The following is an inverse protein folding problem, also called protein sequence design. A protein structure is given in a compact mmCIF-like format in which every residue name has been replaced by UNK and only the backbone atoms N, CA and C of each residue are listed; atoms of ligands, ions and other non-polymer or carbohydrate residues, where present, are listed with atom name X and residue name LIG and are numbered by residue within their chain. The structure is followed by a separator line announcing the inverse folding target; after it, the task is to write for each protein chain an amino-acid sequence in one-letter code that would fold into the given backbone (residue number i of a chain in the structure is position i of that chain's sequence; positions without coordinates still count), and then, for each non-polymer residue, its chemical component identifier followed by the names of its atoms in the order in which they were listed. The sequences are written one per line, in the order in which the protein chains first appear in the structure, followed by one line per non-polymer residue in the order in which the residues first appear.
data_IF_656018526202
#
_entry.id   IF_656018526202
#
_cell.length_a   1.000
_cell.length_b   1.000
_cell.length_c   1.000
_cell.angle_alpha   90.00
_cell.angle_beta   90.00
_cell.angle_gamma   90.00
#
_symmetry.space_group_name_H-M   'P 1'
#
loop_
_entity.id
_entity.type
_entity.pdbx_description
1 polymer ?
#
# COMPACT_ATOMS: atom_id res chain seq x y z
N UNK A 1 34.20 33.89 20.48
CA UNK A 1 32.70 33.28 20.68
C UNK A 1 32.07 32.06 20.09
N UNK A 2 31.84 30.63 19.92
CA UNK A 2 31.74 29.87 18.84
C UNK A 2 29.80 29.83 18.83
N UNK A 3 30.04 29.83 17.19
CA UNK A 3 28.42 29.93 17.12
C UNK A 3 27.60 28.35 17.67
N UNK A 4 27.02 29.02 18.43
CA UNK A 4 26.20 27.48 19.22
C UNK A 4 25.16 26.86 17.10
N UNK A 5 25.75 25.90 17.21
CA UNK A 5 24.84 25.25 16.16
C UNK A 5 23.26 24.65 16.58
N UNK A 6 22.04 25.46 15.74
CA UNK A 6 20.88 24.91 16.59
C UNK A 6 20.71 23.56 15.45
N UNK A 7 20.40 22.52 16.33
CA UNK A 7 20.04 21.35 16.54
C UNK A 7 19.01 20.61 16.19
N UNK A 8 18.00 20.22 15.63
CA UNK A 8 16.60 19.52 15.38
C UNK A 8 16.74 18.23 15.88
N UNK A 9 16.03 17.61 16.21
CA UNK A 9 15.52 15.85 16.80
C UNK A 9 14.23 15.41 16.15
N UNK A 10 14.39 14.80 15.17
CA UNK A 10 12.77 13.80 14.85
C UNK A 10 12.72 12.60 15.18
N UNK A 11 11.47 12.42 16.31
CA UNK A 11 11.63 11.30 16.73
C UNK A 11 10.34 10.52 16.00
N UNK A 12 10.21 9.39 15.65
CA UNK A 12 9.21 9.04 14.60
C UNK A 12 8.76 7.69 15.52
N UNK A 13 7.12 7.61 15.66
CA UNK A 13 6.56 6.42 16.09
C UNK A 13 6.71 6.57 17.75
N UNK A 14 6.81 7.43 19.02
CA UNK A 14 6.89 7.85 20.15
C UNK A 14 6.63 6.47 20.65
N UNK A 15 4.60 6.15 20.14
CA UNK A 15 4.05 4.75 20.75
C UNK A 15 4.51 3.79 20.70
N UNK A 16 5.32 3.55 19.64
CA UNK A 16 5.96 2.41 19.48
C UNK A 16 7.06 1.86 20.84
N UNK A 17 7.22 2.78 21.89
CA UNK A 17 8.51 2.38 22.87
C UNK A 17 7.70 2.10 23.94
N UNK A 18 7.88 0.49 23.88
CA UNK A 18 7.54 -0.60 24.97
C UNK A 18 7.19 -0.01 26.35
N UNK A 19 6.96 0.59 27.12
CA UNK A 19 6.93 0.79 28.70
C UNK A 19 7.32 -0.68 29.76
N UNK A 20 7.69 -1.67 29.37
CA UNK A 20 8.11 -2.86 30.57
C UNK A 20 9.01 -2.20 30.72
N UNK A 21 10.17 -1.44 30.71
CA UNK A 21 11.26 -1.74 30.99
C UNK A 21 11.75 -0.45 31.85
N UNK A 22 11.08 0.89 31.83
CA UNK A 22 11.03 1.87 32.01
C UNK A 22 10.65 2.95 31.25
N UNK A 23 9.42 3.49 31.76
CA UNK A 23 8.47 4.62 30.91
C UNK A 23 9.06 6.10 31.42
N UNK A 24 10.03 6.25 32.55
CA UNK A 24 10.18 7.55 32.41
C UNK A 24 11.59 8.59 32.00
N UNK A 25 12.34 6.78 32.08
CA UNK A 25 13.82 7.81 31.55
C UNK A 25 13.49 8.39 30.23
N UNK A 26 13.16 7.73 28.86
CA UNK A 26 12.58 8.41 27.51
C UNK A 26 11.86 9.66 27.78
N UNK A 27 10.84 9.89 28.60
CA UNK A 27 10.03 11.07 28.81
C UNK A 27 10.91 12.18 29.35
N UNK A 28 11.73 11.70 30.31
CA UNK A 28 12.88 12.79 31.04
C UNK A 28 13.84 13.32 29.99
N UNK A 29 13.97 12.54 29.44
CA UNK A 29 15.15 12.77 28.39
C UNK A 29 14.69 13.83 27.47
N UNK A 30 13.54 13.76 26.50
CA UNK A 30 12.71 14.17 26.00
C UNK A 30 12.36 15.59 26.39
N UNK A 31 11.85 15.49 27.79
CA UNK A 31 11.72 16.89 28.46
C UNK A 31 12.61 18.05 28.51
N UNK A 32 13.95 17.18 29.39
CA UNK A 32 15.47 17.79 29.02
C UNK A 32 15.78 18.56 27.58
N UNK A 33 15.15 17.50 27.04
CA UNK A 33 15.86 18.19 25.59
C UNK A 33 15.24 19.51 24.77
N UNK A 34 13.57 19.42 25.18
CA UNK A 34 12.83 20.81 24.91
C UNK A 34 13.22 21.39 26.01
N UNK A 35 13.67 21.77 26.63
CA UNK A 35 14.17 22.76 27.69
C UNK A 35 15.24 23.48 27.27
N UNK A 36 16.36 23.17 26.28
CA UNK A 36 17.42 23.24 25.73
C UNK A 36 17.30 24.68 24.13
N UNK A 37 17.68 25.98 24.47
CA UNK A 37 17.49 26.80 23.68
C UNK A 37 17.94 26.60 22.20
N UNK A 38 18.97 25.85 22.28
CA UNK A 38 19.44 25.05 20.95
C UNK A 38 18.94 24.15 20.12
N UNK A 39 17.79 23.27 20.95
CA UNK A 39 16.97 22.01 20.27
C UNK A 39 15.91 22.42 20.03
N UNK A 40 15.63 21.64 18.78
CA UNK A 40 14.16 21.45 18.19
C UNK A 40 13.76 20.17 18.37
N UNK A 41 12.34 19.62 19.09
CA UNK A 41 12.21 18.32 18.63
C UNK A 41 10.96 18.58 18.10
N UNK A 42 10.92 17.17 17.03
CA UNK A 42 9.40 16.98 16.39
C UNK A 42 8.98 15.49 16.71
N UNK A 43 8.37 15.22 17.33
CA UNK A 43 7.73 13.87 17.90
C UNK A 43 6.29 13.50 16.69
N UNK A 44 6.30 12.27 16.79
CA UNK A 44 5.66 11.79 15.53
C UNK A 44 4.97 10.58 17.02
N UNK A 45 3.79 10.70 16.86
CA UNK A 45 2.98 9.38 17.70
C UNK A 45 1.21 9.16 17.58
N UNK A 46 0.91 8.18 17.76
CA UNK A 46 -0.65 8.13 18.04
C UNK A 46 -0.95 9.04 19.10
N UNK A 47 -2.68 9.46 19.28
CA UNK A 47 -3.11 10.08 20.23
C UNK A 47 -3.12 9.38 21.52
N UNK A 48 -2.29 8.56 22.18
CA UNK A 48 -2.16 8.15 23.40
C UNK A 48 -2.09 9.13 24.56
N UNK A 49 -3.58 8.90 25.23
CA UNK A 49 -3.40 9.74 26.51
C UNK A 49 -2.36 9.72 27.45
N UNK A 50 -1.39 8.77 27.89
CA UNK A 50 -0.13 8.83 28.32
C UNK A 50 0.86 9.71 27.75
N UNK A 51 1.09 9.88 26.18
CA UNK A 51 1.66 10.46 25.63
C UNK A 51 1.54 12.18 25.54
N UNK A 52 0.03 12.36 25.62
CA UNK A 52 -0.54 13.60 25.78
C UNK A 52 -0.22 14.35 26.92
N UNK A 53 -0.40 13.15 28.18
CA UNK A 53 -0.41 13.87 29.75
C UNK A 53 1.19 13.79 30.01
N UNK A 54 2.21 13.31 29.08
CA UNK A 54 3.65 13.24 29.64
C UNK A 54 4.38 14.74 29.00
N UNK A 55 3.79 14.67 27.76
CA UNK A 55 4.86 16.06 26.92
C UNK A 55 4.05 17.52 26.65
N UNK A 56 2.87 17.71 27.50
CA UNK A 56 2.58 18.87 28.25
C UNK A 56 2.75 20.22 26.90
N UNK A 57 2.40 19.86 25.45
CA UNK A 57 2.99 20.15 24.68
C UNK A 57 2.49 21.30 24.11
N UNK A 58 3.45 22.15 23.66
CA UNK A 58 2.85 23.83 23.61
C UNK A 58 2.10 23.92 21.87
N UNK A 59 2.58 22.97 21.09
CA UNK A 59 1.68 22.90 19.71
C UNK A 59 1.96 21.42 19.10
N UNK A 60 0.49 21.02 19.40
CA UNK A 60 0.09 19.79 18.71
C UNK A 60 -0.29 20.10 17.50
N UNK A 61 0.09 19.22 16.29
CA UNK A 61 -0.24 19.33 14.76
C UNK A 61 -0.64 17.49 14.84
N UNK A 62 -2.43 18.29 14.84
CA UNK A 62 -2.92 16.48 14.12
C UNK A 62 -3.35 16.46 12.56
N UNK A 63 -2.38 15.38 12.27
CA UNK A 63 -2.59 15.20 11.12
C UNK A 63 -3.81 15.06 9.96
N UNK A 64 -4.60 14.55 10.74
CA UNK A 64 -6.26 14.47 10.41
C UNK A 64 -6.96 15.55 10.11
N UNK A 65 -6.43 17.01 10.92
CA UNK A 65 -7.02 18.11 10.64
C UNK A 65 -6.41 18.88 9.80
N UNK A 66 -5.18 18.31 8.98
CA UNK A 66 -4.34 18.97 8.00
C UNK A 66 -4.43 18.35 6.36
N UNK A 67 -5.20 16.71 6.22
CA UNK A 67 -4.63 16.27 5.03
C UNK A 67 -6.43 16.25 4.69
N UNK A 68 -7.59 16.44 5.33
CA UNK A 68 -8.82 16.47 4.90
C UNK A 68 -8.64 17.11 3.47
N UNK A 69 -8.41 18.51 2.95
CA UNK A 69 -8.66 18.90 1.81
C UNK A 69 -8.07 18.21 1.09
N UNK A 70 -6.40 17.43 0.86
CA UNK A 70 -6.03 17.13 -0.43
C UNK A 70 -6.58 15.23 -0.18
N UNK A 71 -7.15 14.83 0.99
CA UNK A 71 -7.86 13.40 1.25
C UNK A 71 -9.36 13.68 0.01
N UNK A 72 -10.04 14.71 -0.10
CA UNK A 72 -11.08 15.32 -0.47
C UNK A 72 -11.07 15.19 -2.14
N UNK A 73 -9.95 16.06 -2.79
CA UNK A 73 -9.24 16.02 -4.05
C UNK A 73 -8.82 14.59 -4.09
N UNK A 74 -8.31 14.04 -3.68
CA UNK A 74 -7.86 12.40 -4.26
C UNK A 74 -9.17 11.89 -4.22
N UNK A 75 -9.99 11.52 -3.34
CA UNK A 75 -11.40 10.90 -3.30
C UNK A 75 -12.11 11.49 -5.00
N UNK A 76 -11.86 12.64 -4.91
CA UNK A 76 -12.55 13.31 -5.88
C UNK A 76 -12.43 12.96 -7.31
N UNK A 77 -10.76 12.94 -7.64
CA UNK A 77 -9.93 12.42 -8.56
C UNK A 77 -10.34 10.82 -9.17
N UNK A 78 -10.11 9.92 -7.68
CA UNK A 78 -10.03 8.51 -8.11
C UNK A 78 -11.63 8.24 -8.13
N UNK A 79 -12.98 8.63 -7.77
CA UNK A 79 -14.51 8.69 -8.29
C UNK A 79 -14.17 8.82 -9.55
N UNK A 80 -14.14 9.98 -9.72
CA UNK A 80 -14.27 11.00 -11.10
C UNK A 80 -13.58 9.75 -12.50
N UNK A 81 -12.27 9.11 -12.24
CA UNK A 81 -11.92 8.13 -13.00
C UNK A 81 -12.28 7.12 -12.78
N UNK A 82 -13.15 5.99 -12.15
CA UNK A 82 -13.42 5.15 -11.84
C UNK A 82 -15.16 5.32 -12.57
N UNK A 83 -15.92 6.58 -12.04
CA UNK A 83 -17.06 6.82 -12.96
C UNK A 83 -16.89 6.93 -14.55
N UNK A 84 -16.23 7.55 -14.57
CA UNK A 84 -15.62 7.77 -16.39
C UNK A 84 -15.51 6.22 -16.91
N UNK A 85 -14.46 5.50 -16.38
CA UNK A 85 -13.86 4.12 -17.03
C UNK A 85 -15.03 2.83 -16.66
N UNK A 86 -16.14 3.28 -16.15
CA UNK A 86 -17.69 2.26 -15.82
C UNK A 86 -18.61 3.12 -16.36
N UNK A 87 -18.62 4.40 -17.21
CA UNK A 87 -19.44 5.33 -17.89
C UNK A 87 -20.91 4.99 -16.69
N UNK A 88 -20.38 5.12 -15.44
CA UNK A 88 -21.33 5.75 -14.70
C UNK A 88 -21.69 7.34 -14.53
N UNK A 89 -23.10 7.37 -14.58
CA UNK A 89 -23.18 8.89 -14.05
C UNK A 89 -24.39 9.05 -12.48
N UNK A 90 -23.92 9.69 -11.96
CA UNK A 90 -24.29 10.35 -10.63
C UNK A 90 -24.65 11.93 -10.72
N UNK A 91 -25.78 11.81 -10.05
CA UNK A 91 -26.20 13.42 -9.66
C UNK A 91 -24.63 14.09 -9.06
N UNK A 92 -24.43 15.22 -9.36
CA UNK A 92 -23.68 16.19 -8.47
C UNK A 92 -23.80 16.27 -6.92
N UNK A 93 -25.40 16.48 -6.32
CA UNK A 93 -25.37 15.71 -4.84
C UNK A 93 -24.47 14.74 -4.46
N UNK A 94 -25.07 13.29 -5.39
CA UNK A 94 -24.81 12.08 -4.78
C UNK A 94 -23.62 11.84 -4.74
N UNK A 95 -22.69 12.71 -5.70
CA UNK A 95 -21.16 12.45 -5.72
C UNK A 95 -20.06 13.05 -4.72
N UNK A 96 -21.18 14.40 -4.19
CA UNK A 96 -20.26 15.08 -3.06
C UNK A 96 -20.97 14.13 -1.50
N UNK A 97 -21.98 13.47 -1.89
CA UNK A 97 -22.18 12.76 -0.32
C UNK A 97 -21.18 11.47 -0.43
N UNK A 98 -20.85 10.58 -1.70
CA UNK A 98 -20.18 10.20 -1.09
C UNK A 98 -18.50 10.28 -0.85
N UNK A 99 -18.07 11.56 -1.29
CA UNK A 99 -16.82 11.94 -1.53
C UNK A 99 -16.81 12.45 -0.02
N UNK A 100 -17.87 13.12 0.73
CA UNK A 100 -17.86 13.55 2.42
C UNK A 100 -17.96 12.42 3.11
N UNK A 101 -18.80 11.59 2.67
CA UNK A 101 -18.72 10.25 3.51
C UNK A 101 -17.22 9.58 3.18
N UNK A 102 -16.59 9.48 2.59
CA UNK A 102 -15.00 8.54 2.34
C UNK A 102 -14.11 9.59 3.13
N UNK A 103 -14.33 11.03 2.55
CA UNK A 103 -12.88 11.46 3.49
C UNK A 103 -13.60 11.81 4.90
N UNK A 104 -14.19 11.89 5.48
CA UNK A 104 -14.74 11.57 6.67
C UNK A 104 -14.61 10.66 7.59
N UNK A 105 -14.85 9.68 6.94
CA UNK A 105 -14.53 7.93 7.52
C UNK A 105 -12.81 7.54 7.57
N UNK A 106 -12.20 8.52 6.67
CA UNK A 106 -11.01 8.66 6.64
C UNK A 106 -10.16 8.88 7.75
N UNK A 107 -10.08 9.69 8.58
CA UNK A 107 -9.92 10.43 9.73
C UNK A 107 -8.32 10.96 9.42
N UNK A 108 -8.27 11.49 8.35
CA UNK A 108 -6.66 11.35 8.13
C UNK A 108 -5.79 10.19 7.02
N UNK A 109 -6.12 9.60 7.49
CA UNK A 109 -5.62 8.40 6.55
C UNK A 109 -5.93 8.31 5.05
N UNK A 110 -4.99 8.19 4.12
CA UNK A 110 -4.71 8.45 2.47
C UNK A 110 -5.01 6.57 2.24
N UNK A 111 -4.26 6.01 3.09
CA UNK A 111 -4.21 4.50 2.71
C UNK A 111 -5.55 4.15 3.39
N UNK A 112 -6.39 4.10 3.94
CA UNK A 112 -7.55 3.80 4.29
C UNK A 112 -8.64 4.32 3.29
N UNK A 113 -8.56 5.86 2.25
CA UNK A 113 -8.98 5.63 1.61
C UNK A 113 -8.98 5.09 0.70
N UNK A 114 -7.59 5.11 -0.28
CA UNK A 114 -7.10 3.84 -0.87
C UNK A 114 -7.75 2.51 -0.92
N UNK A 115 -7.93 2.03 0.40
CA UNK A 115 -8.65 0.69 0.23
C UNK A 115 -9.69 0.98 -0.13
N UNK A 116 -10.65 2.11 0.60
CA UNK A 116 -11.79 2.19 0.51
C UNK A 116 -12.53 2.03 -1.13
N UNK A 117 -11.54 2.71 -1.65
CA UNK A 117 -11.84 3.26 -3.31
C UNK A 117 -12.16 2.02 -4.12
N UNK A 118 -10.97 1.04 -3.83
CA UNK A 118 -10.79 -0.30 -4.05
C UNK A 118 -12.22 -1.17 -3.87
N UNK A 119 -12.63 -1.01 -2.53
CA UNK A 119 -14.34 -1.95 -2.34
C UNK A 119 -15.19 -0.88 -3.17
N UNK A 120 -15.21 0.47 -3.14
CA UNK A 120 -16.09 1.18 -4.77
C UNK A 120 -16.04 0.43 -5.91
N UNK A 121 -15.17 0.35 -6.24
CA UNK A 121 -14.70 -0.01 -8.03
C UNK A 121 -14.91 -1.26 -8.14
N UNK A 122 -15.12 -2.45 -7.25
CA UNK A 122 -15.42 -3.06 -7.15
C UNK A 122 -17.22 -3.48 -6.84
N UNK A 123 -17.33 -2.51 -6.43
CA UNK A 123 -18.99 -2.43 -6.27
C UNK A 123 -19.56 -1.92 -7.87
N UNK A 124 -19.12 -0.81 -8.12
CA UNK A 124 -19.45 -0.29 -9.67
C UNK A 124 -18.60 -1.78 -10.71
N UNK A 125 -17.86 -2.26 -10.52
CA UNK A 125 -17.69 -3.36 -11.09
C UNK A 125 -18.94 -4.58 -11.09
N UNK A 126 -19.72 -4.37 -10.21
CA UNK A 126 -21.16 -5.35 -9.90
C UNK A 126 -22.44 -4.68 -9.85
N UNK A 127 -22.18 -3.34 -10.73
CA UNK A 127 -23.48 -2.76 -10.85
C UNK A 127 -24.18 -2.00 -9.68
N UNK A 128 -23.47 -1.67 -8.84
CA UNK A 128 -23.98 -1.65 -7.38
C UNK A 128 -24.61 0.13 -7.39
N UNK A 129 -26.09 -0.14 -7.11
CA UNK A 129 -26.22 1.57 -6.90
C UNK A 129 -26.10 2.15 -6.00
N UNK A 130 -26.39 3.49 -6.13
CA UNK A 130 -25.70 4.77 -5.17
C UNK A 130 -26.14 4.26 -3.56
N UNK A 131 -27.03 3.75 -3.20
CA UNK A 131 -27.45 3.26 -1.96
C UNK A 131 -26.86 2.28 -1.80
N UNK A 132 -26.00 1.06 -2.47
CA UNK A 132 -25.62 0.28 -2.26
C UNK A 132 -24.07 0.84 -1.94
N UNK A 133 -23.21 1.59 -2.94
CA UNK A 133 -22.09 1.90 -2.87
C UNK A 133 -22.02 2.45 -1.34
N UNK A 134 -23.27 3.75 -0.82
CA UNK A 134 -23.01 4.28 0.36
C UNK A 134 -23.31 3.48 1.14
N UNK A 135 -23.72 1.89 1.14
CA UNK A 135 -23.97 1.17 2.43
C UNK A 135 -22.21 0.14 2.28
N UNK A 136 -21.87 0.08 1.36
CA UNK A 136 -20.19 -0.24 1.19
C UNK A 136 -19.51 0.20 2.48
N UNK A 137 -19.50 2.05 1.89
CA UNK A 137 -18.55 2.62 2.75
C UNK A 137 -18.98 3.18 4.06
N UNK A 138 -20.53 3.23 4.42
CA UNK A 138 -20.58 2.99 5.91
C UNK A 138 -20.23 1.79 6.43
N UNK A 139 -20.16 0.91 6.05
CA UNK A 139 -19.80 -0.69 6.51
C UNK A 139 -18.22 -0.98 6.84
N UNK A 140 -17.95 -0.32 6.31
CA UNK A 140 -15.97 -0.41 6.55
C UNK A 140 -15.70 0.22 7.93
N UNK A 141 -15.03 -0.57 8.34
CA UNK A 141 -14.18 -0.10 9.43
C UNK A 141 -13.52 1.12 9.70
N UNK A 142 -13.42 2.08 10.79
CA UNK A 142 -12.53 3.14 10.74
C UNK A 142 -11.09 2.45 11.07
N UNK A 143 -10.65 1.21 11.40
CA UNK A 143 -9.21 0.59 11.87
C UNK A 143 -8.85 0.35 10.53
N UNK A 144 -7.61 0.21 9.79
CA UNK A 144 -6.82 0.15 8.50
C UNK A 144 -7.12 -1.65 8.96
N UNK A 145 -6.13 -2.33 9.90
CA UNK A 145 -5.99 -3.25 10.40
C UNK A 145 -7.30 -4.53 9.94
N UNK A 146 -8.55 -3.74 10.07
CA UNK A 146 -9.96 -4.59 9.82
C UNK A 146 -10.11 -4.20 8.56
N UNK A 147 -9.44 -3.09 7.58
CA UNK A 147 -9.49 -3.33 6.44
C UNK A 147 -8.88 -4.17 5.49
N UNK A 148 -7.77 -4.46 6.19
CA UNK A 148 -7.00 -6.00 5.76
C UNK A 148 -7.28 -7.04 6.05
N UNK A 149 -8.60 -7.22 7.17
CA UNK A 149 -9.15 -8.23 7.34
C UNK A 149 -10.03 -8.11 6.30
N UNK A 150 -10.89 -7.40 6.75
CA UNK A 150 -11.91 -8.05 5.36
C UNK A 150 -11.61 -7.73 3.99
N UNK A 151 -10.37 -7.78 3.72
CA UNK A 151 -9.80 -7.85 1.99
C UNK A 151 -9.21 -9.63 2.42
N UNK A 152 -9.06 -10.11 3.68
CA UNK A 152 -8.33 -11.37 3.67
C UNK A 152 -9.59 -12.39 3.39
N UNK A 153 -10.47 -11.94 4.88
CA UNK A 153 -12.30 -12.75 3.90
C UNK A 153 -12.27 -12.87 3.24
N UNK A 154 -12.11 -12.23 1.72
CA UNK A 154 -13.02 -12.07 0.66
C UNK A 154 -12.84 -13.23 0.11
N UNK A 155 -11.35 -13.92 0.79
CA UNK A 155 -10.82 -14.98 -0.39
C UNK A 155 -11.94 -16.36 0.62
N UNK A 156 -12.56 -15.87 1.16
CA UNK A 156 -13.72 -17.38 1.76
C UNK A 156 -12.57 -18.66 2.52
N UNK A 157 -13.49 -19.33 2.03
CA UNK A 157 -12.23 -20.68 1.95
C UNK A 157 -11.31 -21.26 1.60
N UNK A 158 -10.42 -20.06 0.35
CA UNK A 158 -9.67 -20.31 -0.34
C UNK A 158 -8.44 -19.67 0.91
N UNK A 159 -8.82 -18.66 1.44
CA UNK A 159 -8.23 -18.02 2.72
C UNK A 159 -6.81 -19.02 3.17
N UNK A 160 -7.42 -20.28 3.65
CA UNK A 160 -6.91 -21.74 4.05
C UNK A 160 -5.50 -22.25 3.32
N UNK A 161 -6.06 -21.61 1.79
CA UNK A 161 -5.44 -22.59 0.70
C UNK A 161 -3.85 -21.68 0.43
N UNK A 162 -4.33 -20.58 0.47
CA UNK A 162 -3.54 -19.40 0.13
C UNK A 162 -2.52 -18.45 1.15
N UNK A 163 -2.97 -18.79 2.28
CA UNK A 163 -1.97 -18.01 3.50
C UNK A 163 -0.20 -18.46 4.03
N UNK A 164 -0.38 -19.67 2.89
CA UNK A 164 1.24 -19.81 3.56
C UNK A 164 1.88 -19.08 2.50
N UNK A 165 1.25 -19.16 0.75
CA UNK A 165 1.75 -18.37 -0.17
C UNK A 165 2.05 -17.21 -0.14
N UNK A 166 0.76 -16.77 0.41
CA UNK A 166 1.24 -14.90 0.87
C UNK A 166 1.70 -14.17 1.49
N UNK A 167 1.67 -15.17 2.80
CA UNK A 167 2.90 -14.94 4.05
C UNK A 167 4.14 -14.90 3.45
N UNK A 168 4.73 -15.81 2.54
CA UNK A 168 6.17 -15.79 1.70
C UNK A 168 6.15 -14.54 0.80
N UNK A 169 4.85 -14.25 0.30
CA UNK A 169 4.92 -12.93 -0.72
C UNK A 169 5.51 -11.91 0.28
N UNK A 170 4.67 -11.24 1.40
CA UNK A 170 5.04 -10.58 2.26
C UNK A 170 6.33 -10.48 2.85
N UNK A 171 6.62 -11.79 3.40
CA UNK A 171 8.05 -11.52 3.75
C UNK A 171 8.75 -11.20 3.10
N UNK A 172 9.52 -11.94 1.58
CA UNK A 172 9.89 -11.47 0.40
C UNK A 172 9.89 -9.99 0.65
N UNK A 173 9.10 -9.66 0.94
CA UNK A 173 8.89 -7.98 0.37
C UNK A 173 9.46 -7.25 1.51
N UNK A 174 9.00 -7.63 2.86
CA UNK A 174 9.61 -6.96 4.04
C UNK A 174 10.82 -7.17 3.55
N UNK A 175 11.64 -8.58 3.64
CA UNK A 175 13.16 -8.66 3.56
C UNK A 175 13.68 -7.63 2.66
N UNK A 176 13.67 -7.80 1.57
CA UNK A 176 13.59 -6.96 0.84
C UNK A 176 13.83 -5.40 1.07
N UNK A 177 12.63 -4.88 1.34
CA UNK A 177 12.39 -3.68 2.14
C UNK A 177 13.41 -3.49 2.81
N UNK A 178 14.12 -4.18 4.00
CA UNK A 178 14.91 -3.92 4.85
C UNK A 178 16.40 -3.91 4.36
N UNK A 179 16.58 -4.62 3.74
CA UNK A 179 17.59 -4.35 1.86
C UNK A 179 18.23 -3.31 1.67
N UNK A 180 17.18 -2.49 0.97
CA UNK A 180 17.47 -1.16 0.54
C UNK A 180 17.41 -1.43 -0.77
N UNK A 181 17.33 -2.73 -1.30
CA UNK A 181 17.98 -3.20 -2.26
C UNK A 181 16.80 -2.14 -3.62
N UNK A 182 17.24 -1.58 -4.61
CA UNK A 182 16.27 -1.02 -5.75
C UNK A 182 16.45 -2.25 -6.48
N UNK A 183 14.74 -3.02 -6.38
CA UNK A 183 14.88 -3.73 -7.33
C UNK A 183 14.69 -3.75 -8.48
N UNK A 184 15.05 -3.58 -9.36
CA UNK A 184 14.23 -3.10 -10.74
C UNK A 184 13.95 -4.66 -11.72
N UNK A 185 14.51 -5.29 -10.76
CA UNK A 185 13.97 -6.70 -11.40
C UNK A 185 13.11 -7.50 -10.23
N UNK A 186 12.40 -7.00 -9.37
CA UNK A 186 11.64 -7.29 -8.05
C UNK A 186 10.91 -8.48 -8.42
N UNK A 187 10.21 -8.18 -9.65
CA UNK A 187 9.10 -9.94 -9.78
C UNK A 187 10.22 -11.02 -10.43
N UNK A 188 11.22 -10.80 -11.04
CA UNK A 188 12.05 -12.20 -11.02
C UNK A 188 12.39 -12.69 -9.50
N UNK A 189 13.38 -11.93 -8.78
CA UNK A 189 13.63 -12.10 -7.51
C UNK A 189 12.06 -12.61 -6.99
N UNK A 190 11.33 -12.24 -6.79
CA UNK A 190 10.11 -13.10 -6.34
C UNK A 190 9.52 -14.02 -7.00
N UNK A 191 9.64 -14.63 -8.29
CA UNK A 191 8.88 -15.44 -9.28
C UNK A 191 9.95 -16.97 -8.78
N UNK A 192 11.19 -16.49 -8.72
CA UNK A 192 12.53 -17.11 -8.27
C UNK A 192 12.45 -17.75 -6.88
N UNK A 193 12.35 -17.22 -6.30
CA UNK A 193 12.26 -17.09 -4.85
C UNK A 193 10.73 -18.32 -4.35
N UNK A 194 10.12 -17.54 -4.83
CA UNK A 194 8.58 -18.07 -4.61
C UNK A 194 8.30 -20.00 -5.28
N UNK A 195 8.79 -20.06 -6.51
CA UNK A 195 8.56 -21.56 -7.00
C UNK A 195 9.89 -22.13 -6.64
N UNK A 196 10.90 -21.94 -5.58
CA UNK A 196 11.43 -22.87 -5.41
C UNK A 196 11.03 -23.20 -3.92
N UNK A 197 9.77 -21.93 -2.70
CA UNK A 197 9.52 -22.64 -1.72
C UNK A 197 8.22 -23.64 -1.87
N UNK A 198 7.74 -22.70 -2.62
CA UNK A 198 6.19 -23.49 -2.65
C UNK A 198 5.56 -24.23 -3.60
N UNK A 199 6.48 -24.45 -5.06
CA UNK A 199 6.15 -25.43 -5.93
C UNK A 199 7.34 -26.32 -6.61
N UNK A 200 8.50 -26.56 -5.44
CA UNK A 200 9.70 -27.52 -5.56
C UNK A 200 10.07 -27.56 -7.05
N UNK A 201 9.99 -26.09 -7.58
CA UNK A 201 10.98 -26.19 -8.95
C UNK A 201 12.01 -26.17 -8.76
N UNK A 202 13.23 -26.77 -10.03
CA UNK A 202 14.45 -26.92 -9.82
C UNK A 202 14.94 -25.87 -9.83
N UNK A 203 16.20 -25.11 -8.99
CA UNK A 203 16.74 -23.84 -9.08
C UNK A 203 16.92 -23.79 -10.53
N UNK A 204 16.64 -22.52 -11.06
CA UNK A 204 17.21 -22.36 -12.62
C UNK A 204 18.45 -22.48 -12.00
N UNK A 205 19.05 -23.29 -13.43
CA UNK A 205 20.67 -22.90 -13.69
C UNK A 205 21.26 -22.53 -14.13
N UNK A 206 22.01 -21.36 -13.73
CA UNK A 206 22.44 -20.04 -14.36
C UNK A 206 22.96 -21.03 -16.02
N UNK A 207 23.04 -22.01 -16.08
CA UNK A 207 23.76 -22.20 -17.69
C UNK A 207 22.21 -22.56 -18.35
N UNK A 208 21.35 -22.87 -18.14
CA UNK A 208 19.94 -22.52 -18.95
C UNK A 208 18.85 -21.94 -18.71
N UNK A 209 19.27 -20.89 -18.65
CA UNK A 209 17.90 -19.54 -18.56
C UNK A 209 17.40 -19.26 -19.57
N UNK A 210 16.25 -19.98 -20.31
CA UNK A 210 15.43 -19.84 -21.12
C UNK A 210 14.61 -18.22 -20.99
N UNK A 211 14.87 -17.29 -21.74
CA UNK A 211 13.93 -16.31 -21.21
C UNK A 211 12.54 -16.48 -21.43
N UNK A 212 12.20 -17.38 -22.26
CA UNK A 212 10.80 -17.83 -22.46
C UNK A 212 10.27 -18.03 -21.11
N UNK A 213 11.08 -19.29 -20.42
CA UNK A 213 10.48 -20.05 -19.21
C UNK A 213 10.69 -18.87 -17.94
N UNK A 214 11.50 -17.89 -18.30
CA UNK A 214 11.78 -16.87 -17.69
C UNK A 214 10.52 -16.09 -16.99
N UNK A 215 9.86 -16.07 -18.06
CA UNK A 215 8.77 -14.62 -18.31
C UNK A 215 7.40 -15.50 -17.89
N UNK A 216 7.67 -16.62 -18.36
CA UNK A 216 6.60 -17.11 -18.00
C UNK A 216 6.02 -17.38 -16.40
N UNK A 217 7.28 -17.84 -15.82
CA UNK A 217 6.63 -17.93 -14.21
C UNK A 217 6.73 -16.75 -13.29
N UNK A 218 7.43 -15.15 -13.92
CA UNK A 218 6.90 -13.74 -13.93
C UNK A 218 5.75 -13.98 -13.82
N UNK A 219 4.72 -14.07 -14.98
CA UNK A 219 3.50 -13.93 -15.15
C UNK A 219 2.26 -14.45 -14.22
N UNK A 220 3.20 -16.19 -14.02
CA UNK A 220 2.31 -16.73 -13.02
C UNK A 220 2.59 -16.18 -11.36
N UNK A 221 3.65 -15.62 -11.57
CA UNK A 221 3.57 -15.01 -10.08
C UNK A 221 3.04 -14.18 -9.45
N UNK A 222 2.44 -13.02 -10.99
CA UNK A 222 2.28 -11.61 -11.22
C UNK A 222 0.52 -12.13 -10.73
N UNK A 223 -0.33 -13.18 -10.88
CA UNK A 223 -1.03 -13.75 -11.25
C UNK A 223 -0.96 -14.50 -10.13
N UNK A 224 -0.53 -15.10 -9.23
CA UNK A 224 -0.23 -15.37 -7.71
C UNK A 224 -0.36 -14.75 -6.84
N UNK A 225 0.29 -13.86 -6.98
CA UNK A 225 0.36 -12.33 -6.13
C UNK A 225 -1.20 -11.84 -5.88
N UNK A 226 -1.91 -11.48 -7.46
CA UNK A 226 -3.38 -10.84 -6.98
C UNK A 226 -4.09 -11.84 -6.62
N UNK A 227 -3.69 -12.95 -6.59
CA UNK A 227 -5.03 -14.49 -6.30
C UNK A 227 -4.91 -13.70 -4.50
N UNK A 228 -3.36 -14.65 -4.33
CA UNK A 228 -3.38 -14.81 -2.82
C UNK A 228 -3.28 -13.94 -2.14
N UNK A 229 -2.79 -12.79 -2.80
CA UNK A 229 -2.85 -11.22 -1.70
C UNK A 229 -3.93 -10.37 -1.33
N UNK A 230 -4.95 -10.96 -1.86
CA UNK A 230 -6.33 -9.96 -1.85
C UNK A 230 -6.20 -8.58 -2.05
N UNK A 231 -4.94 -8.10 -3.21
CA UNK A 231 -5.09 -6.55 -3.47
C UNK A 231 -4.03 -5.76 -2.16
N UNK A 232 -3.23 -6.78 -1.50
CA UNK A 232 -2.18 -6.02 -0.56
C UNK A 232 -1.13 -6.39 -0.57
N UNK A 233 -1.23 -6.70 -1.99
CA UNK A 233 0.59 -6.78 -2.72
C UNK A 233 -0.05 -6.66 -4.33
N UNK A 234 0.46 -5.67 -4.81
CA UNK A 234 -0.15 -5.56 -6.51
C UNK A 234 1.86 -5.26 -7.23
N UNK A 235 1.50 -5.70 -8.59
CA UNK A 235 2.82 -5.70 -9.17
C UNK A 235 2.61 -4.22 -10.03
N UNK A 236 3.37 -3.83 -10.54
CA UNK A 236 3.59 -2.18 -11.26
C UNK A 236 4.54 -2.73 -12.28
N UNK A 237 4.23 -2.51 -13.40
CA UNK A 237 5.08 -2.57 -14.38
C UNK A 237 5.51 -0.49 -14.99
N UNK A 238 6.75 -0.85 -14.88
CA UNK A 238 7.63 0.09 -15.13
C UNK A 238 7.49 0.49 -16.93
N UNK A 239 6.63 1.89 -16.94
CA UNK A 239 6.90 2.37 -18.13
C UNK A 239 7.82 2.60 -18.99
N UNK A 240 9.17 2.36 -18.59
CA UNK A 240 10.09 2.24 -19.57
C UNK A 240 10.74 0.90 -20.76
N UNK A 241 9.08 -0.08 -20.67
CA UNK A 241 9.53 -1.50 -20.98
C UNK A 241 8.39 -1.20 -22.29
N UNK A 242 7.87 -0.08 -22.24
CA UNK A 242 6.71 0.14 -23.78
C UNK A 242 7.74 0.06 -25.23
N UNK A 243 8.88 0.08 -24.97
CA UNK A 243 9.94 0.56 -26.30
C UNK A 243 10.59 -0.85 -27.24
N UNK A 244 9.99 -1.53 -26.07
CA UNK A 244 10.35 -3.15 -26.72
C UNK A 244 9.70 -4.01 -26.87
N UNK A 245 8.34 -3.58 -27.65
CA UNK A 245 7.34 -4.72 -27.96
C UNK A 245 6.69 -4.20 -28.98
N UNK A 246 7.55 -3.75 -30.21
CA UNK A 246 7.16 -3.08 -31.31
C UNK A 246 8.43 -3.62 -32.50
N UNK A 247 8.87 -4.50 -32.04
CA UNK A 247 9.66 -5.87 -33.12
C UNK A 247 9.95 -7.31 -32.96
N UNK A 248 8.46 -7.55 -32.76
CA UNK A 248 8.58 -9.07 -32.52
C UNK A 248 6.80 -9.48 -33.69
N UNK A 249 6.44 -8.65 -34.70
CA UNK A 249 5.59 -8.67 -35.42
C UNK A 249 6.67 -8.42 -36.63
N UNK A 250 7.11 -9.34 -37.42
CA UNK A 250 7.39 -9.33 -38.95
C UNK A 250 8.45 -10.20 -39.07
N UNK A 251 8.00 -11.47 -39.34
CA UNK A 251 8.16 -12.49 -40.35
C UNK A 251 7.48 -13.78 -40.13
N UNK A 252 6.76 -13.67 -40.88
CA UNK A 252 6.39 -15.49 -41.74
C UNK A 252 5.45 -14.86 -42.63
N UNK A 253 5.95 -14.81 -43.81
CA UNK A 253 5.17 -14.95 -45.05
C UNK A 253 5.31 -16.69 -45.46
N UNK A 254 3.95 -17.18 -45.98
CA UNK A 254 4.32 -18.27 -46.31
C UNK A 254 4.70 -18.26 -47.31
N UNK A 255 5.75 -18.94 -48.31
CA UNK A 255 5.86 -19.16 -49.86
C UNK A 255 5.67 -19.59 -50.57
N UNK A 256 4.40 -19.22 -51.41
CA UNK A 256 3.51 -19.89 -52.49
C UNK A 256 5.14 -20.50 -53.18
N UNK A 257 4.95 -21.92 -53.95
CA UNK A 257 5.33 -22.09 -55.26
C UNK A 257 4.45 -23.74 -55.42
N UNK A 258 4.52 -22.81 -57.01
CA UNK A 258 3.79 -23.72 -57.72
C UNK A 258 4.30 -25.04 -58.11
N UNK A 259 3.46 -26.04 -58.09
CA UNK A 259 3.27 -27.00 -59.35
C UNK A 259 1.66 -27.38 -59.21
#
# INVERSE_FOLDING_TARGET
MAESTPVCIFLDALDEYNHKAEPTQLMELIRGLSLEKNVKLCVSSRPEQQIRDELHVAHLLRLQDLTGADINRFVLDKLGQAFQKRNVSLSQNAQSRLVDELTNKAEGVFLWVSLALEDIRRGLSNYDTFTQLMRRVSRLPAEVEKLYENMLQRLGDDWQLYQQEAALYFKICLTLSDLLLPTPNGLIFFAMSADQILHNLSPLSASDIDLGELLRRCHLTESRIASCCAGMLETQRSDTCESYDGDAKGAIEPGTSDV
#
